data_IF_962722021347
#
_entry.id   IF_962722021347
#
_cell.length_a   1.000
_cell.length_b   1.000
_cell.length_c   1.000
_cell.angle_alpha   90.00
_cell.angle_beta   90.00
_cell.angle_gamma   90.00
#
_symmetry.space_group_name_H-M   'P 1'
#
loop_
_entity.id
_entity.type
_entity.pdbx_description
1 polymer ?
#
# COMPACT_ATOMS: atom_id res chain seq x y z
N UNK A 1 -11.93 7.83 -14.78
CA UNK A 1 -11.36 8.61 -14.50
C UNK A 1 -10.00 8.63 -15.23
N UNK A 2 -9.49 9.93 -15.45
CA UNK A 2 -8.67 10.78 -16.50
C UNK A 2 -7.26 9.47 -16.63
N UNK A 3 -6.48 9.93 -17.40
CA UNK A 3 -5.40 8.79 -17.61
C UNK A 3 -3.90 9.09 -16.64
N UNK A 4 -3.70 7.94 -16.44
CA UNK A 4 -2.86 7.91 -15.16
C UNK A 4 -1.46 8.48 -15.80
N UNK A 5 -0.18 9.47 -15.80
CA UNK A 5 0.84 9.59 -15.66
C UNK A 5 1.95 8.91 -16.18
N UNK A 6 1.90 8.14 -14.96
CA UNK A 6 2.27 6.50 -15.33
C UNK A 6 1.96 5.00 -15.16
N UNK A 7 1.90 4.22 -16.06
CA UNK A 7 1.15 2.91 -16.46
C UNK A 7 2.32 1.80 -16.04
N UNK A 8 2.09 1.21 -14.68
CA UNK A 8 3.27 -0.29 -14.47
C UNK A 8 2.32 -1.22 -15.07
N UNK A 9 2.76 -1.44 -16.45
CA UNK A 9 2.26 -2.83 -17.23
C UNK A 9 2.92 -4.09 -16.88
N UNK A 10 2.36 -4.10 -15.40
CA UNK A 10 2.65 -5.96 -14.88
C UNK A 10 1.57 -6.60 -14.95
N UNK A 11 1.12 -7.84 -15.90
CA UNK A 11 0.64 -8.45 -16.13
C UNK A 11 -0.11 -9.27 -14.93
N UNK A 12 -1.14 -10.00 -14.71
CA UNK A 12 -1.08 -11.34 -13.45
C UNK A 12 -0.04 -12.23 -13.84
N UNK A 13 0.51 -13.01 -12.42
CA UNK A 13 1.47 -14.14 -12.68
C UNK A 13 1.56 -15.14 -11.35
N UNK A 14 2.30 -15.66 -11.31
CA UNK A 14 3.04 -15.58 -10.27
C UNK A 14 2.87 -14.86 -8.81
N UNK A 15 2.34 -14.57 -7.50
CA UNK A 15 2.37 -13.98 -6.53
C UNK A 15 3.87 -13.10 -6.59
N UNK A 16 4.54 -13.89 -6.37
CA UNK A 16 6.35 -13.76 -6.03
C UNK A 16 7.18 -13.11 -7.42
N UNK A 17 6.77 -13.29 -8.68
CA UNK A 17 6.62 -12.91 -9.81
C UNK A 17 6.54 -11.50 -10.03
N UNK A 18 5.10 -11.52 -9.74
CA UNK A 18 4.41 -9.92 -9.68
C UNK A 18 4.85 -9.35 -9.12
N UNK A 19 5.23 -9.68 -7.44
CA UNK A 19 5.65 -8.41 -6.72
C UNK A 19 6.86 -8.19 -6.81
N UNK A 20 7.94 -8.78 -7.46
CA UNK A 20 9.48 -8.86 -7.67
C UNK A 20 9.10 -7.57 -8.86
N UNK A 21 8.44 -8.20 -9.71
CA UNK A 21 8.04 -6.65 -11.04
C UNK A 21 8.09 -5.34 -10.73
N UNK A 22 6.73 -6.05 -10.08
CA UNK A 22 6.33 -3.94 -9.64
C UNK A 22 7.11 -3.60 -8.87
N UNK A 23 7.66 -4.00 -7.82
CA UNK A 23 9.27 -3.70 -7.03
C UNK A 23 9.99 -3.10 -7.86
N UNK A 24 10.52 -3.91 -8.45
CA UNK A 24 11.77 -3.34 -9.07
C UNK A 24 11.01 -1.56 -10.36
N UNK A 25 9.68 -1.85 -11.25
CA UNK A 25 9.48 -0.98 -11.62
C UNK A 25 9.08 0.43 -10.54
N UNK A 26 8.41 0.26 -9.42
CA UNK A 26 8.13 1.40 -8.55
C UNK A 26 9.32 1.90 -8.17
N UNK A 27 10.19 1.07 -7.71
CA UNK A 27 12.28 1.77 -7.28
C UNK A 27 12.48 2.24 -8.41
N UNK A 28 12.27 2.37 -9.74
CA UNK A 28 12.90 2.91 -10.87
C UNK A 28 11.97 4.33 -10.80
N UNK A 29 10.54 4.47 -10.72
CA UNK A 29 9.56 5.45 -10.70
C UNK A 29 9.81 6.28 -9.73
N UNK A 30 9.95 6.13 -8.20
CA UNK A 30 9.87 6.17 -7.28
C UNK A 30 11.37 7.71 -7.02
N UNK A 31 12.45 7.05 -7.62
CA UNK A 31 13.74 7.23 -7.76
C UNK A 31 13.85 8.63 -8.57
N UNK A 32 12.69 8.33 -9.69
CA UNK A 32 12.74 9.79 -10.71
C UNK A 32 11.93 10.38 -10.52
N UNK A 33 10.79 9.96 -9.80
CA UNK A 33 9.60 11.09 -8.95
C UNK A 33 9.74 11.72 -7.89
N UNK A 34 10.14 11.20 -7.19
CA UNK A 34 10.87 11.74 -5.50
C UNK A 34 9.66 12.00 -4.86
N UNK A 35 8.48 11.38 -5.10
CA UNK A 35 7.45 11.73 -4.18
C UNK A 35 7.51 12.17 -2.27
N UNK A 36 7.23 13.24 -1.88
CA UNK A 36 7.31 13.07 -0.84
C UNK A 36 6.19 12.13 0.30
N UNK A 37 5.15 11.72 -0.08
CA UNK A 37 4.53 11.24 0.33
C UNK A 37 3.99 9.80 -0.71
N UNK A 38 3.54 8.76 -0.67
CA UNK A 38 3.13 7.59 -1.77
C UNK A 38 1.68 6.94 -1.11
N UNK A 39 0.90 7.17 -1.75
CA UNK A 39 -0.44 6.71 -0.97
C UNK A 39 -1.01 5.39 -1.71
N UNK A 40 -0.99 4.48 -1.06
CA UNK A 40 -1.78 3.33 -1.60
C UNK A 40 -3.03 2.51 -1.07
N UNK A 41 -3.64 1.92 -2.18
CA UNK A 41 -5.19 1.39 -1.63
C UNK A 41 -5.46 -0.27 -2.06
N UNK A 42 -6.11 -0.98 -0.84
CA UNK A 42 -6.39 -2.17 -1.18
C UNK A 42 -5.07 -3.26 -0.62
N UNK A 43 -5.08 -4.08 -1.20
CA UNK A 43 -4.47 -5.17 -0.78
C UNK A 43 -3.39 -6.03 -1.75
N UNK A 44 -3.60 -6.01 -3.29
CA UNK A 44 -3.06 -6.44 -4.06
C UNK A 44 -1.67 -6.69 -3.65
N UNK A 45 -0.87 -7.62 -4.70
CA UNK A 45 0.45 -7.67 -4.44
C UNK A 45 1.11 -6.40 -4.69
N UNK A 46 0.72 -5.58 -5.94
CA UNK A 46 0.93 -4.19 -6.21
C UNK A 46 0.83 -3.62 -5.18
N UNK A 47 0.57 -3.19 -4.49
CA UNK A 47 0.06 -2.70 -2.88
C UNK A 47 0.88 -2.86 -2.07
N UNK A 48 1.65 -3.84 -1.79
CA UNK A 48 2.33 -4.31 -0.90
C UNK A 48 4.02 -3.94 -1.72
N UNK A 49 3.74 -4.38 -3.27
CA UNK A 49 5.41 -4.70 -3.60
C UNK A 49 5.46 -2.56 -3.77
N UNK A 50 4.87 -1.89 -4.06
CA UNK A 50 5.33 -0.45 -4.17
C UNK A 50 5.13 -0.08 -2.72
N UNK A 51 4.59 -0.53 -1.61
CA UNK A 51 4.95 0.29 -0.21
C UNK A 51 6.02 -0.61 0.02
N UNK A 52 6.87 -1.46 0.15
CA UNK A 52 8.12 -2.01 0.14
C UNK A 52 8.93 -1.02 -0.26
N UNK A 53 8.68 -0.87 -1.80
CA UNK A 53 9.53 -0.21 -2.56
C UNK A 53 9.88 1.52 -1.79
N UNK A 54 8.87 2.50 -1.58
CA UNK A 54 8.68 3.40 -0.82
C UNK A 54 9.60 3.18 -0.05
N UNK A 55 9.29 2.53 1.16
CA UNK A 55 9.93 2.20 2.22
C UNK A 55 11.61 2.33 2.38
N UNK A 56 11.80 1.26 1.49
CA UNK A 56 13.58 1.16 0.77
C UNK A 56 13.98 2.26 0.75
N UNK A 57 13.61 2.96 -0.29
CA UNK A 57 13.63 4.62 -0.20
C UNK A 57 13.33 5.85 0.74
N UNK A 58 13.00 5.45 2.18
CA UNK A 58 12.74 6.62 3.13
C UNK A 58 11.99 7.46 3.17
N UNK A 59 11.02 7.01 1.86
CA UNK A 59 9.46 7.76 1.10
C UNK A 59 8.22 7.13 2.21
N UNK A 60 8.12 8.03 3.09
CA UNK A 60 6.88 8.14 3.86
C UNK A 60 5.48 7.44 2.86
N UNK A 61 4.62 6.14 3.82
CA UNK A 61 3.09 5.65 2.52
C UNK A 61 2.46 5.93 3.75
N UNK A 62 1.12 6.23 2.97
CA UNK A 62 -0.15 6.10 3.34
C UNK A 62 -0.80 4.99 2.58
N UNK A 63 -1.55 4.28 3.61
CA UNK A 63 -2.40 3.46 3.37
C UNK A 63 -3.73 3.56 3.49
N UNK A 64 -4.42 4.01 2.25
CA UNK A 64 -6.10 3.69 2.44
C UNK A 64 -6.20 2.30 2.45
N UNK A 65 -8.08 1.92 3.15
CA UNK A 65 -8.76 0.80 3.49
C UNK A 65 -7.46 0.08 4.55
N UNK A 66 -6.41 0.47 5.10
CA UNK A 66 -6.03 0.34 6.11
C UNK A 66 -6.85 -0.66 7.07
N UNK A 67 -6.39 -2.06 7.56
CA UNK A 67 -6.53 -2.10 8.88
C UNK A 67 -7.83 -3.70 8.91
N UNK A 68 -8.24 -3.82 7.57
CA UNK A 68 -9.19 -4.84 7.32
C UNK A 68 -8.41 -6.26 7.72
N UNK A 69 -8.96 -7.36 7.85
CA UNK A 69 -8.29 -8.30 8.44
C UNK A 69 -9.83 -9.20 7.87
N UNK A 70 -9.33 -10.59 7.82
CA UNK A 70 -10.11 -11.76 7.17
C UNK A 70 -9.45 -12.78 8.27
N UNK A 71 -8.50 -12.65 8.88
CA UNK A 71 -7.93 -13.18 9.59
C UNK A 71 -7.35 -14.41 9.14
N UNK A 72 -8.26 -15.38 8.03
CA UNK A 72 -7.67 -16.17 7.23
C UNK A 72 -6.12 -16.27 6.64
N UNK A 73 -5.38 -17.01 7.24
CA UNK A 73 -3.18 -17.19 6.79
C UNK A 73 -2.97 -18.27 5.10
N UNK A 74 -4.49 -18.74 4.77
CA UNK A 74 -4.71 -18.72 3.36
C UNK A 74 -4.47 -18.23 2.57
N UNK A 75 -5.71 -17.24 2.67
CA UNK A 75 -5.34 -15.94 1.47
C UNK A 75 -4.07 -14.99 1.40
N UNK A 76 -3.65 -14.94 0.23
CA UNK A 76 -2.78 -14.05 0.05
C UNK A 76 -2.61 -12.35 0.19
N UNK A 77 -4.48 -12.62 0.15
CA UNK A 77 -4.47 -10.87 0.31
C UNK A 77 -4.39 -10.44 2.01
N UNK A 78 -4.41 -11.54 2.52
CA UNK A 78 -4.28 -10.91 4.49
C UNK A 78 -2.92 -10.51 4.61
N UNK A 79 -2.05 -11.70 3.97
CA UNK A 79 -0.63 -11.21 4.07
C UNK A 79 -0.29 -9.55 3.53
N UNK A 80 -0.62 -9.22 2.62
CA UNK A 80 -0.25 -8.28 1.75
C UNK A 80 -0.98 -7.24 2.83
N UNK A 81 -2.22 -7.62 3.28
CA UNK A 81 -2.85 -6.08 4.27
C UNK A 81 -1.67 -5.51 5.51
N UNK A 82 -1.60 -7.13 5.76
CA UNK A 82 -0.95 -6.91 7.79
C UNK A 82 0.63 -6.29 7.07
N UNK A 83 1.46 -6.39 5.90
CA UNK A 83 2.77 -6.03 5.99
C UNK A 83 2.52 -5.16 5.52
N UNK A 84 1.96 -4.23 3.99
CA UNK A 84 1.30 -3.02 3.87
C UNK A 84 0.94 -2.42 5.14
N UNK A 85 0.54 -2.36 6.45
CA UNK A 85 -0.01 -2.07 7.21
C UNK A 85 0.74 -1.65 8.21
N UNK A 86 2.13 -2.38 8.20
CA UNK A 86 3.04 -2.37 9.33
C UNK A 86 4.33 -1.75 9.01
N UNK A 87 4.37 -1.68 7.57
CA UNK A 87 5.52 -0.74 6.52
C UNK A 87 4.90 0.87 6.43
N UNK A 88 3.52 1.06 6.56
CA UNK A 88 2.99 2.46 6.36
C UNK A 88 2.83 3.29 7.20
N UNK A 89 3.41 4.81 6.77
CA UNK A 89 3.81 5.63 8.45
C UNK A 89 1.99 6.03 8.44
N UNK A 90 1.15 6.13 7.89
CA UNK A 90 -0.64 7.08 7.70
C UNK A 90 -1.33 5.38 7.33
N UNK A 91 -1.82 5.38 8.88
CA UNK A 91 -2.97 3.98 8.41
C UNK A 91 -4.50 4.99 8.00
N UNK A 92 -5.02 5.18 6.95
CA UNK A 92 -6.63 5.59 6.95
C UNK A 92 -7.47 4.00 6.86
N UNK A 93 -8.00 4.07 7.86
CA UNK A 93 -9.34 2.90 8.35
C UNK A 93 -10.52 3.62 7.78
N UNK A 94 -10.95 2.78 7.04
CA UNK A 94 -12.32 2.69 6.68
C UNK A 94 -13.51 2.78 7.72
N UNK A 95 -13.17 1.81 8.83
CA UNK A 95 -14.19 1.79 10.03
C UNK A 95 -13.43 1.97 11.28
N UNK A 96 -14.33 2.18 12.57
CA UNK A 96 -13.61 1.72 13.76
C UNK A 96 -13.56 0.59 14.28
N UNK A 97 -13.74 -0.78 13.57
CA UNK A 97 -13.27 -1.86 13.94
C UNK A 97 -11.92 -2.18 12.77
N UNK A 98 -11.85 -1.60 11.61
CA UNK A 98 -10.17 -1.68 11.80
C UNK A 98 -9.22 -0.88 12.06
N UNK A 99 -9.42 0.07 12.25
CA UNK A 99 -8.94 0.59 13.09
C UNK A 99 -7.97 0.29 14.76
N UNK A 100 -8.89 -1.14 14.89
CA UNK A 100 -8.85 -1.81 16.66
C UNK A 100 -7.23 -2.47 15.76
N UNK A 101 -7.07 -2.90 15.13
CA UNK A 101 -6.55 -3.56 14.29
C UNK A 101 -4.82 -3.25 14.42
N UNK A 102 -4.45 -2.02 14.59
CA UNK A 102 -3.63 -1.13 15.27
C UNK A 102 -3.23 -0.85 15.84
N UNK A 103 -2.15 -0.09 16.40
CA UNK A 103 -2.20 0.93 17.78
C UNK A 103 -0.74 2.44 17.28
N UNK A 104 -0.69 2.36 15.67
CA UNK A 104 0.10 3.29 14.92
C UNK A 104 -0.76 4.65 15.01
N UNK A 105 0.33 5.70 14.20
CA UNK A 105 -0.19 6.98 14.45
C UNK A 105 -1.54 6.55 13.16
N UNK A 106 -2.60 7.19 13.80
CA UNK A 106 -3.63 6.96 13.03
C UNK A 106 -3.82 8.41 12.54
N UNK A 107 -4.49 9.05 11.36
CA UNK A 107 -4.92 9.69 9.98
C UNK A 107 -6.03 9.26 9.91
N UNK A 108 -7.11 9.76 11.29
CA UNK A 108 -8.64 9.63 10.57
C UNK A 108 -9.06 10.84 10.04
N UNK A 109 -10.12 9.99 9.02
CA UNK A 109 -10.42 11.05 7.74
C UNK A 109 -11.26 12.05 8.65
N UNK A 110 -11.28 12.60 9.55
CA UNK A 110 -12.02 13.76 10.07
C UNK A 110 -10.96 15.02 9.42
N UNK A 111 -10.12 15.00 9.09
CA UNK A 111 -9.86 16.55 8.55
C UNK A 111 -9.68 16.01 7.08
N UNK A 112 -10.50 15.69 6.36
CA UNK A 112 -10.30 15.67 4.98
C UNK A 112 -11.80 15.90 4.54
N UNK A 113 -12.61 17.36 4.84
CA UNK A 113 -13.91 17.87 4.42
C UNK A 113 -13.76 18.29 3.11
N UNK A 114 -13.29 18.21 2.41
CA UNK A 114 -13.80 18.83 0.72
C UNK A 114 -13.99 20.09 0.73
#
# INVERSE_FOLDING_TARGET
LPNPDYHCQVRSCLHGAQTARILASMEKLLKRTKPALVLIEGDTNGVLATALASVKLGIPVGHVEAGLRSFDLRMPEEHNRRLTDHLSTYLFAPTKNAERNFKKRICLGENFRY
#
